data_IF_616131682793
#
_entry.id   IF_616131682793
#
_cell.length_a   1.000
_cell.length_b   1.000
_cell.length_c   1.000
_cell.angle_alpha   90.00
_cell.angle_beta   90.00
_cell.angle_gamma   90.00
#
_symmetry.space_group_name_H-M   'P 1'
#
loop_
_entity.id
_entity.type
_entity.pdbx_description
1 polymer ?
#
# COMPACT_ATOMS: atom_id res chain seq x y z
N UNK A 1 -4.40 22.80 4.67
CA UNK A 1 -3.30 22.30 4.63
C UNK A 1 -3.70 20.73 4.77
N UNK A 2 -3.61 20.35 3.74
CA UNK A 2 -3.77 18.76 3.46
C UNK A 2 -2.89 17.89 4.86
N UNK A 3 -3.76 17.38 4.92
CA UNK A 3 -3.10 15.70 5.74
C UNK A 3 -3.38 14.78 5.83
N UNK A 4 -2.64 13.67 6.47
CA UNK A 4 -2.79 12.29 6.09
C UNK A 4 -3.56 11.93 7.68
N UNK A 5 -4.95 11.44 7.52
CA UNK A 5 -5.35 10.51 8.42
C UNK A 5 -5.00 9.68 9.64
N UNK A 6 -5.35 9.97 10.41
CA UNK A 6 -4.84 8.90 11.98
C UNK A 6 -4.99 6.96 11.41
N UNK A 7 -5.70 6.52 10.39
CA UNK A 7 -5.45 5.31 9.74
C UNK A 7 -4.60 5.54 8.44
N UNK A 8 -4.09 6.47 7.49
CA UNK A 8 -3.16 6.78 6.63
C UNK A 8 -1.50 6.64 7.48
N UNK A 9 -1.30 7.24 8.30
CA UNK A 9 -0.40 7.38 9.35
C UNK A 9 -0.07 6.09 9.67
N UNK A 10 -1.51 5.24 10.70
CA UNK A 10 -0.88 3.56 10.67
C UNK A 10 -0.43 2.57 9.96
N UNK A 11 -1.16 3.31 8.38
CA UNK A 11 -1.07 2.11 7.76
C UNK A 11 0.71 2.45 7.21
N UNK A 12 1.14 3.82 6.83
CA UNK A 12 2.21 4.23 6.42
C UNK A 12 3.25 3.81 7.67
N UNK A 13 2.99 3.85 8.76
CA UNK A 13 4.08 3.69 9.82
C UNK A 13 4.80 2.17 9.67
N UNK A 14 4.40 0.76 8.80
CA UNK A 14 4.33 -0.11 8.80
C UNK A 14 5.46 -0.26 7.26
N UNK A 15 5.39 0.67 6.53
CA UNK A 15 6.64 0.62 5.67
C UNK A 15 7.85 1.05 5.91
N UNK A 16 9.10 1.02 4.69
CA UNK A 16 10.48 1.35 4.79
C UNK A 16 10.25 3.08 4.95
N UNK A 17 11.10 3.51 6.27
CA UNK A 17 11.27 5.09 6.70
C UNK A 17 11.37 5.86 5.91
N UNK A 18 11.98 5.76 4.25
CA UNK A 18 12.36 6.34 3.66
C UNK A 18 11.31 6.96 2.65
N UNK A 19 10.44 5.73 2.22
CA UNK A 19 8.90 5.97 2.23
C UNK A 19 7.85 6.88 2.90
N UNK A 20 8.12 6.39 4.18
CA UNK A 20 7.22 7.46 4.80
C UNK A 20 7.54 8.98 4.95
N UNK A 21 9.14 9.08 4.74
CA UNK A 21 9.58 10.69 4.50
C UNK A 21 8.91 11.28 2.69
N UNK A 22 9.01 10.57 2.21
CA UNK A 22 8.03 11.34 0.74
C UNK A 22 6.81 10.91 1.02
N UNK A 23 6.34 10.23 1.57
CA UNK A 23 4.46 10.31 1.56
C UNK A 23 4.33 11.91 2.41
N UNK A 24 4.65 11.84 3.53
CA UNK A 24 4.37 12.96 4.38
C UNK A 24 4.94 14.34 3.84
N UNK A 25 6.04 14.52 3.21
CA UNK A 25 6.37 15.38 2.67
C UNK A 25 5.32 15.72 1.27
N UNK A 26 5.04 14.57 0.47
CA UNK A 26 3.85 14.66 -0.94
C UNK A 26 2.98 15.25 -0.44
N UNK A 27 2.38 15.05 1.05
CA UNK A 27 0.53 15.44 1.54
C UNK A 27 0.93 17.34 2.42
N UNK A 28 2.25 18.00 2.28
CA UNK A 28 2.59 18.83 2.60
C UNK A 28 2.39 19.61 1.07
N UNK A 29 3.36 19.69 0.25
CA UNK A 29 2.87 19.95 -0.66
C UNK A 29 2.26 19.80 -2.40
N UNK A 30 1.16 18.72 -1.89
CA UNK A 30 0.25 18.43 -2.19
C UNK A 30 -1.32 19.77 -2.68
N UNK A 31 -1.40 19.77 -4.02
CA UNK A 31 -2.66 21.08 -4.59
C UNK A 31 -4.19 19.81 -3.97
N UNK A 32 -3.69 18.69 -4.05
CA UNK A 32 -4.88 17.58 -3.34
C UNK A 32 -5.01 16.60 -2.21
N UNK A 33 -6.36 16.80 -1.61
CA UNK A 33 -5.68 15.85 -0.49
C UNK A 33 -5.60 14.25 -1.00
N UNK A 34 -4.85 13.10 -0.25
CA UNK A 34 -4.64 11.97 -0.60
C UNK A 34 -4.64 11.23 0.84
N UNK A 35 -4.83 9.97 0.94
CA UNK A 35 -4.92 8.83 1.73
C UNK A 35 -3.82 8.10 1.19
N UNK A 36 -3.79 6.97 2.32
CA UNK A 36 -2.59 5.71 1.74
C UNK A 36 -4.00 4.82 2.32
N UNK A 37 -4.35 3.83 1.39
CA UNK A 37 -5.11 2.83 1.61
C UNK A 37 -4.42 1.35 1.89
N UNK A 38 -3.09 1.35 1.68
CA UNK A 38 -2.57 -0.07 1.88
C UNK A 38 -0.70 0.12 2.17
N UNK A 39 -0.39 -0.14 2.63
CA UNK A 39 1.25 -0.65 3.25
C UNK A 39 1.73 -1.73 2.98
N UNK A 40 1.83 -2.69 3.71
CA UNK A 40 2.67 -4.03 4.11
C UNK A 40 1.66 -4.43 3.49
N UNK A 41 2.15 -6.03 2.97
CA UNK A 41 0.96 -7.07 2.73
C UNK A 41 1.97 -8.24 3.10
N UNK A 42 1.34 -9.09 4.02
CA UNK A 42 2.14 -10.59 3.89
C UNK A 42 2.41 -11.44 2.57
N UNK A 43 3.17 -12.62 2.32
CA UNK A 43 3.29 -13.34 1.57
C UNK A 43 1.85 -14.09 1.19
N UNK A 44 1.04 -14.80 2.24
CA UNK A 44 0.01 -14.69 2.01
C UNK A 44 -1.48 -14.32 1.56
N UNK A 45 -1.18 -13.35 2.18
CA UNK A 45 -2.21 -12.21 1.68
C UNK A 45 -2.27 -12.15 0.09
N UNK A 46 -1.02 -12.10 -0.41
CA UNK A 46 -0.36 -11.62 -1.53
C UNK A 46 -0.84 -13.02 -2.43
N UNK A 47 -0.79 -14.46 -2.10
CA UNK A 47 -1.06 -15.72 -2.55
C UNK A 47 -2.07 -15.61 -2.49
N UNK A 48 -3.51 -15.07 -1.75
CA UNK A 48 -4.74 -14.94 -1.77
C UNK A 48 -5.31 -14.15 -2.75
N UNK A 49 -4.67 -13.37 -3.10
CA UNK A 49 -5.23 -11.98 -4.26
C UNK A 49 -4.44 -12.71 -5.21
N UNK A 50 -3.56 -13.16 -5.59
CA UNK A 50 -2.89 -13.98 -6.73
C UNK A 50 -3.75 -15.24 -7.31
N UNK A 51 -4.49 -16.17 -6.04
CA UNK A 51 -5.75 -17.24 -6.55
C UNK A 51 -6.68 -16.42 -7.18
N UNK A 52 -7.60 -15.33 -6.48
CA UNK A 52 -8.50 -14.86 -7.36
C UNK A 52 -8.33 -14.53 -8.84
N UNK A 53 -9.69 -15.15 -9.58
CA UNK A 53 -9.68 -14.98 -10.86
C UNK A 53 -8.89 -16.03 -11.60
N UNK A 54 -8.19 -17.35 -10.55
CA UNK A 54 -7.26 -18.18 -10.78
C UNK A 54 -7.88 -19.93 -10.47
N UNK A 55 -7.63 -19.94 -8.95
CA UNK A 55 -8.15 -20.80 -8.70
C UNK A 55 -9.15 -20.50 -7.70
N UNK A 56 -9.44 -19.31 -7.41
CA UNK A 56 -10.76 -18.46 -6.43
C UNK A 56 -11.44 -17.77 -7.66
N UNK A 57 -12.97 -17.93 -7.41
CA UNK A 57 -13.74 -16.66 -8.32
C UNK A 57 -13.60 -15.42 -7.90
N UNK A 58 -13.60 -14.48 -8.76
CA UNK A 58 -13.03 -12.91 -8.59
C UNK A 58 -12.30 -12.69 -9.75
N UNK A 59 -11.89 -11.44 -9.94
CA UNK A 59 -11.24 -10.43 -10.68
C UNK A 59 -10.15 -10.91 -10.32
N UNK A 60 -8.60 -11.13 -12.07
CA UNK A 60 -7.69 -11.18 -11.76
C UNK A 60 -6.65 -9.85 -11.08
N UNK A 61 -7.02 -9.60 -9.57
CA UNK A 61 -5.84 -8.30 -9.53
C UNK A 61 -4.81 -8.04 -9.44
N UNK A 62 -4.14 -9.23 -9.22
CA UNK A 62 -2.49 -9.20 -9.39
C UNK A 62 -1.58 -10.34 -9.90
N UNK A 63 -0.91 -9.70 -10.65
CA UNK A 63 -0.13 -11.20 -11.98
C UNK A 63 1.35 -11.81 -11.40
N UNK A 64 1.66 -11.33 -10.19
CA UNK A 64 3.03 -11.63 -9.55
C UNK A 64 2.55 -12.42 -7.89
N UNK A 65 3.48 -13.01 -7.36
CA UNK A 65 3.57 -13.20 -5.95
C UNK A 65 4.83 -12.82 -5.24
N UNK A 66 5.29 -12.12 -6.38
CA UNK A 66 6.34 -11.15 -5.48
C UNK A 66 6.53 -9.83 -5.46
N UNK A 67 5.80 -9.08 -4.83
CA UNK A 67 4.94 -7.88 -4.59
C UNK A 67 6.12 -6.99 -4.10
N UNK A 68 6.32 -5.39 -4.20
CA UNK A 68 6.69 -4.68 -3.17
C UNK A 68 6.58 -4.70 -2.32
N UNK A 69 4.87 -4.56 -1.83
CA UNK A 69 3.90 -4.35 -0.78
C UNK A 69 4.47 -5.19 0.16
N UNK A 70 5.24 -6.90 -0.06
CA UNK A 70 5.87 -7.74 0.88
C UNK A 70 7.24 -7.19 1.54
N UNK A 71 7.84 -6.84 0.49
CA UNK A 71 9.27 -5.47 0.89
C UNK A 71 9.00 -4.48 1.55
N UNK A 72 8.07 -4.18 1.96
CA UNK A 72 7.69 -2.86 2.42
C UNK A 72 7.80 -1.18 1.85
N UNK A 73 8.30 -1.66 0.54
CA UNK A 73 8.53 -0.58 -0.42
C UNK A 73 8.00 0.06 -1.01
N UNK A 74 6.32 -0.04 -0.80
CA UNK A 74 5.53 0.43 -1.58
C UNK A 74 4.12 0.72 -0.58
N UNK A 75 3.38 1.98 -1.30
CA UNK A 75 2.23 2.34 -0.60
C UNK A 75 0.76 2.47 -1.78
N UNK A 76 -0.30 2.53 -1.55
CA UNK A 76 -1.31 2.36 -2.40
C UNK A 76 -2.23 3.23 -1.85
#
# INVERSE_FOLDING_TARGET
MNKLSERSLKILSTVNTDLQKVVNRAIEISEVDFGVIQGNRTQQQQDELYAQGRIKPGQKVTWTRNSRHIQHHCVE
#
